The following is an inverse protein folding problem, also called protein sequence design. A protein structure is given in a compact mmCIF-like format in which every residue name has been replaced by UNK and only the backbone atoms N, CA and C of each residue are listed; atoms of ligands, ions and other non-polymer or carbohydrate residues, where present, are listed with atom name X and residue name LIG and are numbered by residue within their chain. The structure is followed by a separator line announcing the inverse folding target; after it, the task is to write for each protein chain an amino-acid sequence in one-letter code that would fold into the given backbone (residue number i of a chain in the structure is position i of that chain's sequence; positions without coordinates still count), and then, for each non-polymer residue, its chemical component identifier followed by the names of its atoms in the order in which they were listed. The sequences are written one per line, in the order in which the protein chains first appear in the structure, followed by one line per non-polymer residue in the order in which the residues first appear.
data_IF_557968768960
#
_entry.id   IF_557968768960
#
_cell.length_a   1.000
_cell.length_b   1.000
_cell.length_c   1.000
_cell.angle_alpha   90.00
_cell.angle_beta   90.00
_cell.angle_gamma   90.00
#
_symmetry.space_group_name_H-M   'P 1'
#
loop_
_entity.id
_entity.type
_entity.pdbx_description
1 polymer ?
#
# COMPACT_ATOMS: atom_id res chain seq x y z
N UNK A 1 -29.18 -4.89 -45.06
CA UNK A 1 -28.73 -4.39 -44.43
C UNK A 1 -29.12 -3.41 -43.62
N UNK A 2 -30.36 -4.12 -43.21
CA UNK A 2 -31.06 -3.73 -41.90
C UNK A 2 -30.21 -4.42 -41.09
N UNK A 3 -29.11 -5.45 -40.79
CA UNK A 3 -28.48 -5.47 -40.16
C UNK A 3 -27.34 -4.93 -39.87
N UNK A 4 -26.99 -4.02 -40.92
CA UNK A 4 -25.95 -3.35 -40.24
C UNK A 4 -26.58 -2.60 -39.44
N UNK A 5 -27.22 -1.89 -39.13
CA UNK A 5 -28.03 -0.61 -37.84
C UNK A 5 -27.43 -1.96 -36.67
N UNK A 6 -28.38 -2.44 -35.92
CA UNK A 6 -27.72 -3.63 -34.70
C UNK A 6 -26.23 -3.90 -34.04
N UNK A 7 -25.85 -4.48 -35.75
CA UNK A 7 -24.36 -4.62 -35.39
C UNK A 7 -23.50 -2.92 -34.79
N UNK A 8 -23.74 -2.39 -36.22
CA UNK A 8 -23.32 -1.12 -36.14
C UNK A 8 -22.54 -0.38 -34.48
N UNK A 9 -23.43 -0.24 -33.96
CA UNK A 9 -23.10 0.34 -32.45
C UNK A 9 -22.89 -0.83 -31.33
N UNK A 10 -23.63 -1.96 -32.11
CA UNK A 10 -22.78 -2.89 -30.50
C UNK A 10 -21.06 -3.38 -30.93
N UNK A 11 -20.86 -2.97 -32.11
CA UNK A 11 -19.17 -3.00 -32.98
C UNK A 11 -18.45 -2.35 -32.43
N UNK A 12 -19.04 -0.82 -31.88
CA UNK A 12 -19.01 0.58 -31.72
C UNK A 12 -18.04 0.60 -30.40
N UNK A 13 -19.22 -0.22 -29.80
CA UNK A 13 -19.09 -0.55 -28.48
C UNK A 13 -17.67 -1.60 -27.98
N UNK A 14 -17.56 -2.37 -28.27
CA UNK A 14 -16.50 -3.78 -28.87
C UNK A 14 -15.42 -2.91 -28.77
N UNK A 15 -15.01 -1.97 -29.75
CA UNK A 15 -13.83 -1.79 -30.09
C UNK A 15 -13.33 -0.43 -29.02
N UNK A 16 -14.69 0.14 -27.93
CA UNK A 16 -14.04 0.66 -26.78
C UNK A 16 -13.98 -0.17 -26.11
N UNK A 17 -14.47 -1.07 -25.86
CA UNK A 17 -13.64 -2.05 -24.62
C UNK A 17 -12.23 -2.58 -24.74
N UNK A 18 -12.27 -2.79 -26.37
CA UNK A 18 -10.83 -2.97 -26.64
C UNK A 18 -9.75 -2.28 -26.72
N UNK A 19 -10.03 -1.20 -26.84
CA UNK A 19 -8.76 -0.08 -27.02
C UNK A 19 -8.60 0.11 -25.35
N UNK A 20 -9.42 -0.31 -24.37
CA UNK A 20 -8.93 0.23 -22.53
C UNK A 20 -7.69 -0.66 -22.35
N UNK A 21 -6.91 -0.43 -21.95
CA UNK A 21 -5.88 -0.69 -22.27
C UNK A 21 -5.66 -1.31 -20.52
N UNK A 22 -5.68 -2.53 -20.37
CA UNK A 22 -5.36 -2.77 -18.80
C UNK A 22 -4.15 -2.62 -18.74
N UNK A 23 -3.91 -2.31 -16.90
CA UNK A 23 -2.68 -3.14 -16.42
C UNK A 23 -1.93 -4.17 -16.45
N UNK A 24 -0.85 -4.27 -16.72
CA UNK A 24 0.40 -5.58 -17.33
C UNK A 24 1.87 -5.11 -16.47
N UNK A 25 2.20 -6.60 -15.96
CA UNK A 25 3.71 -6.34 -15.35
C UNK A 25 4.25 -6.10 -16.23
N UNK A 26 5.22 -5.01 -15.67
CA UNK A 26 6.30 -4.01 -16.46
C UNK A 26 6.13 -2.88 -16.91
N UNK A 27 5.14 -2.50 -16.74
CA UNK A 27 4.07 -1.11 -17.01
C UNK A 27 3.95 -0.10 -15.58
N UNK A 28 4.68 1.05 -16.01
CA UNK A 28 4.39 1.92 -14.86
C UNK A 28 3.48 2.70 -15.07
N UNK A 29 2.51 3.16 -13.89
CA UNK A 29 0.91 2.99 -13.98
C UNK A 29 1.19 4.46 -12.81
N UNK A 30 0.25 5.34 -12.90
CA UNK A 30 -0.36 6.30 -11.36
C UNK A 30 -1.69 5.79 -10.82
N UNK A 31 -1.80 5.77 -9.60
CA UNK A 31 -3.06 5.08 -8.83
C UNK A 31 -3.26 5.57 -7.89
N UNK A 32 -4.79 6.84 -7.67
CA UNK A 32 -4.66 7.32 -6.30
C UNK A 32 -5.12 6.21 -5.86
N UNK A 33 -5.04 6.32 -4.03
CA UNK A 33 -5.34 5.04 -3.11
C UNK A 33 -5.49 5.70 -1.95
N UNK A 34 -6.80 4.85 -1.04
CA UNK A 34 -7.04 5.36 0.07
C UNK A 34 -7.01 4.09 1.20
N UNK A 35 -5.77 3.76 1.95
CA UNK A 35 -5.57 2.84 2.65
C UNK A 35 -6.25 2.87 4.08
N UNK A 36 -6.98 2.01 4.67
CA UNK A 36 -7.42 1.95 6.00
C UNK A 36 -7.97 0.32 6.34
N UNK A 37 -7.81 0.07 7.86
CA UNK A 37 -7.37 -0.95 8.02
C UNK A 37 -8.82 -1.19 8.29
N UNK A 38 -9.24 -2.49 9.19
CA UNK A 38 -10.81 -2.93 8.94
C UNK A 38 -11.16 -2.62 10.11
N UNK A 39 -10.67 -1.82 10.92
CA UNK A 39 -11.42 -0.82 11.62
C UNK A 39 -12.18 0.61 11.32
N UNK A 40 -11.76 0.84 9.95
CA UNK A 40 -12.18 1.87 9.04
C UNK A 40 -10.93 2.86 9.30
N UNK A 41 -10.01 2.55 10.19
CA UNK A 41 -9.41 4.16 10.43
C UNK A 41 -8.28 3.73 8.99
N UNK A 42 -8.68 5.51 8.37
CA UNK A 42 -7.35 5.63 7.51
C UNK A 42 -6.03 5.64 8.35
N UNK A 43 -4.84 5.21 7.52
CA UNK A 43 -3.46 5.20 7.86
C UNK A 43 -2.44 5.48 6.09
N UNK A 44 -2.90 5.75 5.64
CA UNK A 44 -2.42 6.53 4.22
C UNK A 44 -3.55 6.64 3.45
N UNK A 45 -3.50 7.72 2.12
CA UNK A 45 -3.77 8.26 1.63
C UNK A 45 -3.56 8.87 0.42
N UNK A 46 -3.34 8.87 -0.94
CA UNK A 46 -3.09 10.01 -2.18
C UNK A 46 -3.59 11.12 -1.96
N UNK A 47 -4.94 11.20 -1.31
CA UNK A 47 -5.69 12.44 -1.11
C UNK A 47 -5.31 13.87 -1.07
N UNK A 48 -5.71 15.05 -2.12
CA UNK A 48 -4.93 15.99 -2.04
C UNK A 48 -3.25 16.07 -2.42
N UNK A 49 -2.96 14.64 -2.78
CA UNK A 49 -1.35 14.46 -3.10
C UNK A 49 -1.31 14.18 -4.90
N UNK A 50 -0.47 13.84 -5.48
CA UNK A 50 -0.19 13.62 -6.77
C UNK A 50 -0.60 12.08 -6.39
N UNK A 51 -0.67 11.58 -7.65
CA UNK A 51 -0.89 9.86 -7.29
C UNK A 51 0.39 9.30 -7.40
N UNK A 52 0.49 7.75 -6.82
CA UNK A 52 1.46 7.40 -6.63
C UNK A 52 1.97 6.35 -7.81
N UNK A 53 3.31 6.66 -8.42
CA UNK A 53 3.74 6.16 -9.95
C UNK A 53 4.33 4.94 -9.07
N UNK A 54 4.31 3.98 -9.65
CA UNK A 54 5.21 3.02 -9.55
C UNK A 54 5.60 1.75 -10.83
N UNK A 55 6.53 1.12 -10.96
CA UNK A 55 6.37 -0.06 -11.75
C UNK A 55 5.71 -1.64 -11.41
N UNK A 56 4.23 -1.85 -12.18
CA UNK A 56 4.09 -3.04 -11.89
C UNK A 56 4.80 -4.06 -11.64
N UNK A 57 4.92 -5.09 -11.16
CA UNK A 57 5.47 -6.12 -10.55
C UNK A 57 7.00 -5.85 -10.56
N UNK A 58 7.66 -4.64 -10.12
CA UNK A 58 9.11 -4.15 -9.81
C UNK A 58 9.10 -3.95 -8.55
N UNK A 59 8.03 -5.04 -7.31
CA UNK A 59 8.07 -5.01 -5.93
C UNK A 59 8.45 -3.36 -5.47
N UNK A 60 8.26 -2.69 -6.04
CA UNK A 60 8.47 -0.93 -5.51
C UNK A 60 7.03 -0.72 -4.70
N UNK A 61 5.75 -1.39 -4.38
CA UNK A 61 4.92 -1.62 -3.65
C UNK A 61 4.61 -3.07 -2.80
N UNK A 62 3.66 -3.23 -1.86
CA UNK A 62 3.57 -4.42 -1.34
C UNK A 62 2.51 -5.54 -2.52
N UNK A 63 3.08 -6.29 -2.25
CA UNK A 63 2.63 -7.60 -3.62
C UNK A 63 0.97 -7.82 -3.70
N UNK A 64 0.12 -7.46 -2.91
CA UNK A 64 -1.52 -7.48 -2.84
C UNK A 64 -1.86 -5.84 -3.26
N UNK A 65 -0.57 -5.30 -3.46
CA UNK A 65 -1.24 -3.75 -4.25
C UNK A 65 -1.14 -4.18 -5.48
N UNK A 66 -0.28 -4.39 -5.49
CA UNK A 66 0.45 -4.49 -6.72
C UNK A 66 -0.13 -5.41 -8.05
N UNK A 67 -0.72 -6.64 -7.80
CA UNK A 67 -1.73 -7.57 -7.42
C UNK A 67 -3.12 -6.87 -8.13
N UNK A 68 -3.24 -5.94 -7.08
CA UNK A 68 -4.62 -5.16 -7.29
C UNK A 68 -4.49 -4.49 -8.27
N UNK A 69 -3.68 -3.90 -8.73
CA UNK A 69 -3.48 -2.77 -9.98
C UNK A 69 -3.45 -3.46 -11.36
N UNK A 70 -2.95 -4.63 -11.14
CA UNK A 70 -3.14 -5.56 -12.68
C UNK A 70 -4.29 -5.89 -12.62
N UNK A 71 -4.71 -5.35 -14.41
CA UNK A 71 -5.64 -5.51 -14.46
C UNK A 71 -6.63 -4.75 -14.78
N UNK A 72 -6.49 -3.27 -13.99
CA UNK A 72 -7.75 -2.03 -14.18
C UNK A 72 -6.97 -1.42 -15.38
N UNK A 73 -8.42 -0.92 -15.67
CA UNK A 73 -8.05 0.29 -16.90
C UNK A 73 -8.26 1.29 -16.41
N UNK A 74 -7.58 2.17 -17.24
CA UNK A 74 -7.63 3.59 -16.98
C UNK A 74 -9.25 4.18 -16.36
N UNK A 75 -9.09 4.79 -15.34
CA UNK A 75 -10.25 5.74 -14.79
C UNK A 75 -11.20 4.81 -13.95
N UNK A 76 -10.63 3.14 -13.78
CA UNK A 76 -11.18 1.96 -13.07
C UNK A 76 -11.12 2.22 -11.46
N UNK A 77 -12.34 2.38 -10.32
CA UNK A 77 -12.14 2.64 -9.04
C UNK A 77 -11.87 0.81 -8.74
N UNK A 78 -11.43 0.53 -7.56
CA UNK A 78 -11.16 -1.03 -7.36
C UNK A 78 -11.11 -1.11 -5.90
N UNK A 79 -11.76 -1.77 -5.41
CA UNK A 79 -11.22 -2.10 -3.58
C UNK A 79 -10.57 -3.21 -3.29
N UNK A 80 -9.50 -3.20 -3.38
CA UNK A 80 -8.90 -4.81 -2.67
C UNK A 80 -8.80 -4.92 -1.34
N UNK A 81 -8.62 -5.88 -1.16
CA UNK A 81 -8.38 -6.54 0.84
C UNK A 81 -7.59 -7.41 0.64
N UNK A 82 -5.95 -7.04 1.31
CA UNK A 82 -4.87 -7.31 1.48
C UNK A 82 -4.83 -8.05 2.99
N UNK A 83 -4.57 -9.19 2.54
CA UNK A 83 -3.97 -9.60 4.06
C UNK A 83 -2.50 -10.07 4.55
N UNK A 84 -2.23 -9.81 5.87
CA UNK A 84 -1.18 -9.06 6.34
C UNK A 84 0.34 -10.08 5.46
N UNK A 85 0.12 -11.26 5.33
CA UNK A 85 0.93 -11.82 4.06
C UNK A 85 1.82 -11.27 3.10
N UNK A 86 0.60 -10.57 2.74
CA UNK A 86 0.82 -9.81 1.03
C UNK A 86 0.76 -8.54 1.45
N UNK A 87 1.04 -7.51 2.87
CA UNK A 87 1.20 -6.92 2.68
C UNK A 87 2.51 -6.52 3.40
N UNK A 88 2.48 -6.20 4.90
CA UNK A 88 3.53 -5.88 5.73
C UNK A 88 4.27 -7.11 6.23
N UNK A 89 3.48 -8.71 6.37
CA UNK A 89 4.00 -9.53 6.99
C UNK A 89 3.16 -9.61 8.16
N UNK A 90 3.25 -10.99 8.62
CA UNK A 90 2.96 -11.19 9.78
C UNK A 90 3.56 -10.48 11.14
N UNK A 91 2.84 -10.23 12.59
CA UNK A 91 3.42 -9.55 12.96
C UNK A 91 4.39 -10.41 13.91
N UNK A 92 5.81 -10.87 14.25
CA UNK A 92 6.67 -11.51 14.38
C UNK A 92 7.06 -11.24 16.10
N UNK A 93 6.73 -11.92 16.76
CA UNK A 93 6.93 -12.00 18.38
C UNK A 93 8.78 -11.54 18.74
N UNK A 94 9.38 -12.11 17.66
CA UNK A 94 10.91 -11.72 18.37
C UNK A 94 11.25 -10.20 17.92
N UNK A 95 10.52 -9.21 17.20
CA UNK A 95 10.53 -8.12 17.05
C UNK A 95 10.02 -7.18 18.66
N UNK A 96 9.33 -7.75 19.20
CA UNK A 96 8.86 -7.61 20.80
C UNK A 96 9.61 -8.00 21.90
N UNK A 97 10.49 -7.10 22.73
CA UNK A 97 11.50 -6.99 23.29
C UNK A 97 11.23 -6.07 24.67
N UNK A 98 11.36 -6.57 25.60
CA UNK A 98 11.22 -6.19 27.28
C UNK A 98 12.82 -5.21 27.53
N UNK A 99 13.01 -3.69 27.57
CA UNK A 99 13.74 -3.23 27.79
C UNK A 99 13.77 -2.36 29.03
N UNK A 100 14.84 -2.35 29.95
CA UNK A 100 14.63 -2.29 31.13
C UNK A 100 14.64 -0.77 31.77
N UNK A 101 13.94 -0.28 32.28
CA UNK A 101 13.47 1.45 32.11
C UNK A 101 14.71 1.82 32.78
N UNK A 102 15.32 1.36 33.48
CA UNK A 102 17.17 1.93 33.75
C UNK A 102 18.21 2.60 33.21
N UNK A 103 17.50 2.21 31.76
CA UNK A 103 18.11 2.40 30.52
C UNK A 103 17.82 3.57 29.53
N UNK A 104 16.43 4.00 30.17
CA UNK A 104 16.22 5.09 29.50
C UNK A 104 16.45 6.21 30.17
N UNK A 105 16.74 7.80 29.46
CA UNK A 105 16.88 8.75 30.07
C UNK A 105 16.11 8.43 31.45
N UNK A 106 16.39 9.45 32.21
CA UNK A 106 15.61 9.72 33.49
C UNK A 106 14.56 10.91 33.48
N UNK A 107 14.90 11.69 32.51
CA UNK A 107 13.60 12.78 32.15
C UNK A 107 12.81 12.00 31.36
N UNK A 108 12.77 11.08 30.50
CA UNK A 108 11.95 10.46 30.10
C UNK A 108 10.71 9.45 30.82
N UNK A 109 9.45 9.54 30.57
CA UNK A 109 8.25 8.81 31.21
C UNK A 109 7.83 7.87 30.15
N UNK A 110 8.19 6.87 30.05
CA UNK A 110 7.64 5.96 28.79
C UNK A 110 5.99 5.72 29.11
N UNK A 111 5.43 5.47 27.95
CA UNK A 111 3.94 5.59 27.83
C UNK A 111 3.50 4.77 26.86
N UNK A 112 2.31 4.00 27.44
CA UNK A 112 2.21 3.04 26.01
C UNK A 112 1.50 3.99 24.57
N UNK A 113 2.11 3.41 23.37
CA UNK A 113 1.89 4.26 22.25
C UNK A 113 2.84 5.26 21.99
N UNK A 114 4.08 5.28 22.63
CA UNK A 114 4.80 6.68 22.31
C UNK A 114 5.78 5.60 21.74
N UNK A 115 6.33 6.37 20.69
CA UNK A 115 7.14 6.17 19.38
C UNK A 115 8.83 6.36 19.89
N UNK A 116 9.56 5.18 19.55
CA UNK A 116 10.77 5.92 20.10
C UNK A 116 11.61 5.93 19.03
N UNK A 117 13.35 6.01 18.81
CA UNK A 117 14.08 5.56 17.54
C UNK A 117 15.26 4.58 18.62
N UNK A 118 15.37 3.39 18.07
CA UNK A 118 16.55 2.69 19.08
C UNK A 118 17.57 2.05 17.97
N UNK A 119 18.60 2.33 18.29
CA UNK A 119 19.87 1.97 17.71
C UNK A 119 20.50 0.46 18.23
N UNK A 120 20.76 -0.21 17.75
CA UNK A 120 21.77 -1.29 17.48
C UNK A 120 22.77 -1.17 17.88
N UNK A 121 23.41 -2.22 17.73
CA UNK A 121 25.43 -2.15 17.99
C UNK A 121 25.92 -1.80 16.87
N UNK A 122 25.19 -1.47 15.63
CA UNK A 122 26.01 -1.23 14.36
C UNK A 122 26.00 0.41 13.92
N UNK A 123 25.33 1.01 15.21
CA UNK A 123 25.06 2.26 14.61
C UNK A 123 23.18 2.51 13.92
N UNK A 124 22.97 1.61 13.27
CA UNK A 124 21.31 1.78 12.55
C UNK A 124 20.32 1.84 13.55
N UNK A 125 19.51 3.24 12.86
CA UNK A 125 18.10 3.63 13.76
C UNK A 125 16.91 2.80 13.60
N UNK A 126 15.88 2.76 14.52
CA UNK A 126 15.16 1.73 13.77
C UNK A 126 13.74 2.12 14.73
N UNK A 127 12.64 2.04 14.12
CA UNK A 127 11.63 2.35 15.04
C UNK A 127 10.89 1.74 16.14
N UNK A 128 10.40 2.01 17.14
CA UNK A 128 9.66 0.72 18.31
C UNK A 128 8.79 1.83 18.64
N UNK A 129 7.72 0.85 19.28
CA UNK A 129 6.53 1.76 19.62
C UNK A 129 6.66 0.77 21.25
N UNK A 130 6.18 1.91 22.11
CA UNK A 130 5.76 1.00 23.91
C UNK A 130 4.29 0.80 23.67
N UNK A 131 4.51 -0.71 24.05
CA UNK A 131 3.22 -1.39 23.89
C UNK A 131 2.30 -2.07 25.46
N UNK A 132 3.57 -1.35 25.99
CA UNK A 132 3.36 -2.41 27.85
C UNK A 132 4.27 -1.05 28.55
N UNK A 133 3.84 -0.84 29.51
CA UNK A 133 4.99 -0.33 30.99
C UNK A 133 4.76 -1.33 31.91
N UNK A 134 5.92 -1.78 32.15
CA UNK A 134 6.07 -2.70 33.34
C UNK A 134 6.76 -1.90 34.43
N UNK A 135 6.54 -2.79 35.78
CA UNK A 135 7.35 -1.81 36.97
C UNK A 135 8.50 -1.59 36.83
N UNK A 136 9.26 -2.46 36.41
CA UNK A 136 10.83 -2.20 36.03
C UNK A 136 11.24 -2.44 34.74
N UNK A 137 10.33 -2.68 33.65
CA UNK A 137 10.59 -2.21 32.02
C UNK A 137 9.34 -2.37 31.29
N UNK A 138 9.93 -2.23 30.29
CA UNK A 138 9.24 -1.63 29.18
C UNK A 138 8.90 -2.55 28.34
N UNK A 139 7.89 -2.60 27.41
CA UNK A 139 8.06 -3.66 26.33
C UNK A 139 7.72 -3.28 24.98
N UNK A 140 8.83 -3.36 23.82
CA UNK A 140 8.78 -2.12 22.87
C UNK A 140 8.45 -3.42 21.78
N UNK A 141 7.85 -2.65 20.58
CA UNK A 141 7.13 -3.37 19.64
C UNK A 141 8.54 -3.07 18.04
N UNK A 142 9.30 -3.58 17.98
CA UNK A 142 10.20 -2.68 16.69
C UNK A 142 9.16 -3.61 15.55
N UNK A 143 8.01 -4.45 15.50
CA UNK A 143 7.33 -4.48 13.85
C UNK A 143 6.71 -3.17 13.18
N UNK A 144 6.68 -3.34 12.39
CA UNK A 144 6.08 -2.62 11.30
C UNK A 144 4.91 -1.76 11.64
N UNK A 145 4.33 -0.77 11.90
CA UNK A 145 3.33 -0.52 12.69
C UNK A 145 1.84 -1.23 11.90
N UNK A 146 1.80 -1.66 10.72
CA UNK A 146 0.80 -2.23 10.09
C UNK A 146 1.10 -3.73 9.77
N UNK A 147 1.89 -4.10 10.73
CA UNK A 147 2.88 -5.62 10.58
C UNK A 147 1.68 -6.76 11.44
N UNK A 148 0.84 -7.68 10.80
CA UNK A 148 -0.18 -8.25 11.35
C UNK A 148 -1.52 -8.16 10.89
N UNK A 149 -1.55 -6.78 10.14
CA UNK A 149 -2.65 -5.93 9.68
C UNK A 149 -3.64 -6.59 8.45
N UNK A 150 -4.30 -6.14 8.18
CA UNK A 150 -5.42 -6.82 6.82
C UNK A 150 -5.67 -5.40 6.23
N UNK A 151 -4.91 -4.83 5.27
CA UNK A 151 -5.31 -3.62 4.38
C UNK A 151 -6.20 -3.37 3.72
N UNK A 152 -6.67 -2.52 3.43
CA UNK A 152 -7.93 -2.44 2.50
C UNK A 152 -7.65 -1.06 2.01
N UNK A 153 -7.69 -0.93 0.51
CA UNK A 153 -7.38 -0.15 -0.61
C UNK A 153 -8.26 0.05 -1.42
N UNK A 154 -8.74 1.32 -1.22
CA UNK A 154 -9.38 1.59 -2.35
C UNK A 154 -8.27 2.77 -3.74
N UNK A 155 -8.67 2.27 -4.98
CA UNK A 155 -7.75 2.25 -5.36
C UNK A 155 -8.41 2.85 -6.90
N UNK A 156 -7.62 3.69 -7.44
CA UNK A 156 -8.38 4.78 -8.58
C UNK A 156 -7.41 4.81 -10.03
N UNK A 157 -7.33 3.87 -11.00
CA UNK A 157 -6.25 3.71 -12.02
C UNK A 157 -6.02 5.31 -12.72
N UNK A 158 -5.08 6.19 -12.65
CA UNK A 158 -5.00 7.19 -13.32
C UNK A 158 -4.82 7.41 -14.52
N UNK A 159 -3.40 6.61 -14.72
CA UNK A 159 -2.58 7.04 -16.00
C UNK A 159 -2.10 5.26 -15.84
N UNK A 160 -1.65 5.12 -17.58
CA UNK A 160 -0.49 3.53 -17.52
C UNK A 160 0.41 4.36 -18.55
N UNK A 161 1.92 4.74 -18.11
CA UNK A 161 2.65 5.06 -19.28
C UNK A 161 3.16 4.46 -20.01
N UNK A 162 3.21 3.21 -19.86
CA UNK A 162 3.27 2.65 -21.33
C UNK A 162 2.80 2.52 -22.34
N UNK A 163 1.27 2.78 -21.88
CA UNK A 163 0.04 3.51 -23.13
C UNK A 163 0.50 5.03 -23.80
N UNK A 164 0.42 5.66 -23.10
CA UNK A 164 0.99 7.28 -22.93
C UNK A 164 1.96 7.16 -24.37
N UNK A 165 3.15 6.49 -23.57
CA UNK A 165 4.49 6.84 -24.60
C UNK A 165 3.85 6.08 -26.11
N UNK A 166 3.27 5.29 -26.28
CA UNK A 166 2.76 4.76 -27.60
C UNK A 166 1.80 6.06 -28.42
N UNK A 167 1.34 6.65 -27.40
CA UNK A 167 0.27 7.31 -27.90
C UNK A 167 1.31 8.84 -28.46
N UNK A 168 2.02 9.31 -27.74
CA UNK A 168 2.60 10.53 -27.94
C UNK A 168 3.74 10.14 -29.14
N UNK A 169 3.58 8.70 -29.66
CA UNK A 169 4.42 8.77 -30.90
C UNK A 169 3.94 8.62 -32.24
N UNK A 170 3.82 10.06 -32.72
CA UNK A 170 2.78 10.22 -33.91
C UNK A 170 4.10 9.89 -35.27
#
# INVERSE_FOLDING_TARGET
WFVLLPFGPAKIFQLQINNMQQVKKGDTVKVHYHGKLTNGSTFDSSEGREPLEFEVGGGMVIPGFDDGVTGMAIGEKKTVTIPADQAYGPKQEEMVMEFPKDRFPEDMVPEVGMQLNMSNGSGQNFPVVIVEVKETAVVLDANHPLAGETLIFDLELVAINGATSMIIMP
#
